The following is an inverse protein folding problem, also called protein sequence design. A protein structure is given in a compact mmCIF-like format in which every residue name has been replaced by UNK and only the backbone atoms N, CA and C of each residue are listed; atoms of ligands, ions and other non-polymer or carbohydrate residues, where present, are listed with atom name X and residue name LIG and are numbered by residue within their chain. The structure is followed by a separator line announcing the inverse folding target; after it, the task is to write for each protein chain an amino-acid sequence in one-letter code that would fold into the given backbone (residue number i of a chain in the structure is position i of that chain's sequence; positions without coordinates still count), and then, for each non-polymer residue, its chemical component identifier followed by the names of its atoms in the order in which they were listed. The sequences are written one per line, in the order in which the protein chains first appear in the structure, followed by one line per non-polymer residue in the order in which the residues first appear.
data_IF_806615631410
#
_entry.id   IF_806615631410
#
_cell.length_a   1.000
_cell.length_b   1.000
_cell.length_c   1.000
_cell.angle_alpha   90.00
_cell.angle_beta   90.00
_cell.angle_gamma   90.00
#
_symmetry.space_group_name_H-M   'P 1'
#
loop_
_entity.id
_entity.type
_entity.pdbx_description
1 polymer ?
#
# COMPACT_ATOMS: atom_id res chain seq x y z
N UNK A 1 -47.16 -8.90 4.70
CA UNK A 1 -46.05 -8.57 4.43
C UNK A 1 -46.25 -7.12 4.12
N UNK A 2 -44.93 -6.67 5.45
CA UNK A 2 -44.91 -5.61 5.78
C UNK A 2 -44.36 -4.82 4.75
N UNK A 3 -43.72 -3.61 4.11
CA UNK A 3 -43.27 -2.61 3.31
C UNK A 3 -41.36 -2.71 3.95
N UNK A 4 -41.40 -2.67 5.49
CA UNK A 4 -40.30 -3.08 6.02
C UNK A 4 -39.57 -4.54 5.69
N UNK A 5 -40.18 -5.36 5.79
CA UNK A 5 -39.82 -7.27 5.50
C UNK A 5 -38.89 -6.68 3.65
N UNK A 6 -39.54 -6.22 2.76
CA UNK A 6 -39.43 -6.00 1.65
C UNK A 6 -38.10 -4.82 1.06
N UNK A 7 -37.68 -3.99 2.02
CA UNK A 7 -36.59 -3.45 2.13
C UNK A 7 -35.37 -4.13 2.70
N UNK A 8 -35.20 -4.36 4.01
CA UNK A 8 -34.64 -6.01 4.25
C UNK A 8 -34.23 -6.83 3.74
N UNK A 9 -35.05 -7.36 2.47
CA UNK A 9 -34.73 -8.54 1.67
C UNK A 9 -33.94 -7.48 0.79
N UNK A 10 -34.24 -7.01 0.25
CA UNK A 10 -33.11 -5.61 -0.99
C UNK A 10 -31.68 -5.50 -0.38
N UNK A 11 -31.42 -5.19 1.06
CA UNK A 11 -30.58 -5.16 1.60
C UNK A 11 -29.80 -5.99 2.11
N UNK A 12 -30.35 -7.63 2.00
CA UNK A 12 -29.48 -8.41 2.38
C UNK A 12 -28.73 -8.82 1.00
N UNK A 13 -30.07 -8.72 -0.10
CA UNK A 13 -29.28 -9.34 -1.31
C UNK A 13 -28.30 -8.28 -1.90
N UNK A 14 -29.00 -6.99 -2.19
CA UNK A 14 -27.64 -5.96 -2.02
C UNK A 14 -26.04 -6.15 -1.24
N UNK A 15 -25.93 -6.48 -0.10
CA UNK A 15 -24.74 -6.89 0.36
C UNK A 15 -24.35 -8.74 0.12
N UNK A 16 -24.88 -9.49 -0.53
CA UNK A 16 -24.73 -10.69 -1.40
C UNK A 16 -23.75 -10.36 -2.36
N UNK A 17 -24.80 -9.55 -3.26
CA UNK A 17 -24.50 -9.17 -4.59
C UNK A 17 -23.00 -8.53 -4.65
N UNK A 18 -22.72 -7.10 -3.80
CA UNK A 18 -21.61 -6.99 -3.44
C UNK A 18 -20.42 -7.47 -3.45
N UNK A 19 -20.62 -7.87 -2.11
CA UNK A 19 -19.72 -9.48 -1.14
C UNK A 19 -18.88 -10.32 -2.79
N UNK A 20 -19.53 -10.87 -3.77
CA UNK A 20 -19.60 -11.62 -4.48
C UNK A 20 -18.92 -10.93 -5.90
N UNK A 21 -19.11 -9.53 -6.02
CA UNK A 21 -18.72 -8.95 -7.07
C UNK A 21 -17.49 -8.83 -6.42
N UNK A 22 -17.05 -7.98 -5.60
CA UNK A 22 -15.93 -8.18 -4.97
C UNK A 22 -14.89 -9.14 -4.64
N UNK A 23 -15.42 -10.32 -4.52
CA UNK A 23 -14.50 -11.20 -4.82
C UNK A 23 -13.89 -12.04 -5.72
N UNK A 24 -15.06 -11.96 -6.88
CA UNK A 24 -14.29 -11.75 -8.40
C UNK A 24 -13.44 -11.29 -8.94
N UNK A 25 -13.57 -9.97 -8.82
CA UNK A 25 -12.67 -8.54 -9.04
C UNK A 25 -10.73 -9.18 -8.45
N UNK A 26 -11.09 -9.75 -7.38
CA UNK A 26 -9.71 -9.91 -6.52
C UNK A 26 -9.34 -11.12 -7.79
N UNK A 27 -9.89 -11.63 -7.71
CA UNK A 27 -9.60 -13.38 -8.64
C UNK A 27 -9.27 -13.07 -10.13
N UNK A 28 -9.93 -12.32 -10.84
CA UNK A 28 -9.37 -12.19 -12.00
C UNK A 28 -8.24 -11.12 -12.06
N UNK A 29 -8.02 -10.53 -11.17
CA UNK A 29 -6.95 -9.25 -11.09
C UNK A 29 -5.68 -10.40 -10.70
N UNK A 30 -5.69 -11.00 -9.71
CA UNK A 30 -4.68 -12.17 -10.00
C UNK A 30 -4.54 -12.87 -11.17
N UNK A 31 -5.43 -13.55 -11.77
CA UNK A 31 -5.16 -14.53 -13.24
C UNK A 31 -4.48 -13.60 -13.97
N UNK A 32 -4.55 -12.50 -14.47
CA UNK A 32 -4.40 -11.64 -15.45
C UNK A 32 -2.92 -11.20 -14.88
N UNK A 33 -2.78 -11.02 -13.20
CA UNK A 33 -1.03 -10.85 -12.73
C UNK A 33 -0.19 -12.20 -12.98
N UNK A 34 -0.55 -13.23 -12.84
CA UNK A 34 -0.08 -14.61 -12.90
C UNK A 34 0.34 -14.59 -14.72
N UNK A 35 -0.36 -14.36 -15.92
CA UNK A 35 -0.35 -14.75 -17.01
C UNK A 35 0.97 -13.78 -17.82
N UNK A 36 1.00 -12.71 -16.79
CA UNK A 36 2.14 -11.82 -17.46
C UNK A 36 3.77 -11.83 -17.00
N UNK A 37 3.63 -13.05 -15.83
CA UNK A 37 4.83 -13.54 -14.96
C UNK A 37 5.65 -14.76 -16.14
N UNK A 38 7.09 -14.21 -16.34
CA UNK A 38 7.65 -15.47 -16.29
C UNK A 38 7.95 -16.82 -15.62
N UNK A 39 8.30 -17.99 -16.03
CA UNK A 39 8.11 -19.28 -15.24
C UNK A 39 9.08 -19.44 -13.78
N UNK A 40 10.25 -18.52 -13.68
CA UNK A 40 10.71 -18.42 -12.29
C UNK A 40 9.68 -17.17 -11.75
N UNK A 41 9.59 -16.07 -12.37
CA UNK A 41 8.69 -15.34 -11.74
C UNK A 41 7.32 -16.08 -11.00
N UNK A 42 7.13 -16.74 -11.59
CA UNK A 42 6.20 -17.45 -11.36
C UNK A 42 6.33 -18.83 -10.04
N UNK A 43 7.19 -19.11 -9.48
CA UNK A 43 7.62 -20.58 -8.73
C UNK A 43 8.06 -19.21 -7.67
N UNK A 44 9.07 -18.96 -7.95
CA UNK A 44 9.32 -17.70 -6.46
C UNK A 44 7.94 -17.26 -5.91
N UNK A 45 6.85 -17.12 -6.96
CA UNK A 45 5.73 -16.25 -6.43
C UNK A 45 4.87 -17.36 -5.54
N UNK A 46 5.10 -18.60 -6.29
CA UNK A 46 4.29 -19.67 -4.98
C UNK A 46 4.90 -19.87 -3.81
N UNK A 47 7.02 -20.01 -3.98
CA UNK A 47 7.37 -19.72 -2.53
C UNK A 47 7.10 -18.34 -1.54
N UNK A 48 6.51 -17.41 -2.35
CA UNK A 48 6.84 -16.60 -1.35
C UNK A 48 4.93 -16.65 -0.92
N UNK A 49 4.09 -17.22 -1.76
CA UNK A 49 2.44 -17.62 -0.95
C UNK A 49 2.78 -19.09 -0.15
N UNK A 50 3.47 -20.06 -0.15
CA UNK A 50 3.45 -21.14 0.58
C UNK A 50 3.93 -20.59 2.17
N UNK A 51 4.92 -19.57 1.99
CA UNK A 51 5.68 -19.13 3.24
C UNK A 51 4.51 -17.46 3.63
N UNK A 52 3.64 -17.76 3.42
CA UNK A 52 2.35 -17.08 3.77
C UNK A 52 2.51 -15.53 3.46
N UNK A 53 3.17 -14.92 2.39
CA UNK A 53 3.02 -13.54 1.45
C UNK A 53 1.70 -13.39 1.10
N UNK A 54 1.24 -12.52 0.39
CA UNK A 54 0.08 -12.15 -0.06
C UNK A 54 1.06 -11.07 -1.23
N UNK A 55 0.76 -11.49 -2.86
CA UNK A 55 0.96 -10.07 -3.66
C UNK A 55 0.09 -8.90 -3.84
N UNK A 56 0.58 -7.83 -3.21
CA UNK A 56 0.21 -6.47 -3.80
C UNK A 56 0.37 -6.25 -4.58
N UNK A 57 1.63 -6.07 -5.26
CA UNK A 57 1.84 -5.56 -6.88
C UNK A 57 3.26 -6.56 -7.76
N UNK A 58 2.74 -6.34 -8.64
CA UNK A 58 3.33 -7.40 -10.09
C UNK A 58 4.04 -6.09 -10.43
N UNK A 59 5.42 -6.11 -10.87
CA UNK A 59 6.51 -5.33 -11.88
C UNK A 59 6.42 -4.09 -11.18
N UNK A 60 5.66 -3.66 -9.90
CA UNK A 60 6.04 -2.42 -9.43
C UNK A 60 7.46 -1.26 -10.01
N UNK A 61 7.24 -0.43 -10.66
CA UNK A 61 7.99 0.90 -11.57
C UNK A 61 7.50 2.08 -11.24
N UNK A 62 8.70 2.54 -10.95
CA UNK A 62 8.92 4.14 -10.57
C UNK A 62 10.09 5.09 -11.02
N UNK A 63 9.60 5.99 -12.19
CA UNK A 63 10.36 6.94 -12.65
C UNK A 63 11.22 7.96 -11.79
N UNK A 64 12.01 7.92 -11.47
CA UNK A 64 12.66 9.21 -11.02
C UNK A 64 13.23 10.59 -11.33
N UNK A 65 12.79 11.67 -11.32
CA UNK A 65 13.68 12.51 -12.46
C UNK A 65 14.67 13.14 -11.46
N UNK A 66 15.62 13.74 -12.17
CA UNK A 66 16.86 14.24 -11.34
C UNK A 66 17.21 15.25 -11.48
N UNK A 67 16.80 16.60 -11.26
CA UNK A 67 17.61 18.20 -12.00
C UNK A 67 18.99 18.44 -11.63
N UNK A 68 19.83 18.65 -12.30
CA UNK A 68 20.96 19.25 -11.79
C UNK A 68 21.65 20.12 -12.77
N UNK A 69 21.74 21.26 -12.15
CA UNK A 69 22.14 22.78 -12.82
C UNK A 69 22.05 22.67 -14.26
N UNK A 70 20.27 22.54 -14.77
CA UNK A 70 20.45 22.44 -15.88
C UNK A 70 20.44 20.89 -17.07
N UNK A 71 20.43 20.03 -15.99
CA UNK A 71 20.11 18.83 -16.73
C UNK A 71 19.34 18.27 -16.17
N UNK A 72 18.83 17.28 -16.55
CA UNK A 72 17.70 15.93 -16.33
C UNK A 72 17.84 15.30 -16.36
N UNK A 73 18.50 13.92 -15.62
CA UNK A 73 18.65 12.69 -15.26
C UNK A 73 17.48 11.88 -14.47
N UNK A 74 16.72 10.82 -15.81
CA UNK A 74 15.94 9.82 -15.29
C UNK A 74 16.11 8.63 -14.96
N UNK A 75 16.24 8.45 -13.80
CA UNK A 75 16.18 6.13 -13.75
C UNK A 75 14.53 5.86 -13.13
N UNK A 76 14.58 4.76 -13.72
CA UNK A 76 13.12 4.07 -13.70
C UNK A 76 13.74 2.83 -12.25
N UNK A 77 13.10 2.56 -11.67
CA UNK A 77 13.55 1.85 -10.42
C UNK A 77 12.16 0.98 -10.77
N UNK A 78 12.82 -0.44 -11.24
CA UNK A 78 11.60 -1.37 -11.54
C UNK A 78 12.03 -3.09 -10.75
N UNK A 79 11.17 -3.74 -10.17
CA UNK A 79 11.19 -4.77 -8.97
C UNK A 79 10.15 -5.79 -9.30
N UNK A 80 10.12 -7.05 -8.97
CA UNK A 80 8.97 -8.23 -9.78
C UNK A 80 8.37 -8.52 -8.79
N UNK A 81 7.99 -7.86 -7.26
CA UNK A 81 7.10 -7.61 -7.02
C UNK A 81 7.31 -6.44 -5.67
N UNK A 82 6.07 -6.38 -5.13
CA UNK A 82 5.85 -5.95 -3.73
C UNK A 82 4.68 -7.17 -3.08
N UNK A 83 5.04 -8.16 -2.02
CA UNK A 83 4.26 -8.49 -1.18
C UNK A 83 3.67 -8.07 0.02
N UNK A 84 3.05 -8.81 0.83
CA UNK A 84 2.11 -8.21 2.01
C UNK A 84 2.67 -9.90 3.06
N UNK A 85 2.81 -9.52 3.86
CA UNK A 85 2.97 -10.16 5.31
C UNK A 85 2.69 -9.71 6.91
N UNK A 86 1.92 -10.06 7.19
CA UNK A 86 1.71 -9.71 8.98
C UNK A 86 1.14 -7.70 8.57
N UNK A 87 0.49 -7.69 7.74
CA UNK A 87 0.13 -6.01 7.56
C UNK A 87 1.80 -5.01 7.11
N UNK A 88 2.81 -5.81 6.72
CA UNK A 88 3.87 -5.32 6.24
C UNK A 88 4.01 -5.75 4.84
N UNK A 89 4.04 -4.19 4.34
CA UNK A 89 4.81 -4.23 2.77
C UNK A 89 6.16 -4.33 2.55
N UNK A 90 6.68 -5.89 1.67
CA UNK A 90 7.93 -5.71 1.76
C UNK A 90 8.20 -5.74 -0.35
N UNK A 91 9.35 -5.01 -0.91
CA UNK A 91 10.02 -5.35 -2.02
C UNK A 91 10.46 -6.89 -1.93
N UNK A 92 10.05 -7.14 -2.90
CA UNK A 92 10.78 -8.72 -3.39
C UNK A 92 12.06 -8.02 -4.29
N UNK A 93 13.28 -9.10 -4.41
CA UNK A 93 14.51 -8.73 -5.13
C UNK A 93 15.02 -9.93 -5.23
N UNK A 94 15.21 -10.55 -6.72
CA UNK A 94 15.65 -11.57 -7.16
C UNK A 94 16.97 -11.27 -6.66
N UNK A 95 17.93 -12.13 -6.29
CA UNK A 95 19.43 -12.36 -6.61
C UNK A 95 20.52 -13.29 -7.71
N UNK A 96 20.97 -12.37 -8.36
CA UNK A 96 22.25 -13.20 -9.20
C UNK A 96 23.02 -14.22 -8.63
N UNK A 97 23.03 -15.20 -9.21
CA UNK A 97 24.32 -16.32 -8.74
C UNK A 97 25.61 -15.93 -8.13
N UNK A 98 25.92 -14.61 -8.57
CA UNK A 98 27.15 -14.23 -8.08
C UNK A 98 27.59 -13.41 -6.99
N UNK A 99 26.10 -12.54 -6.70
CA UNK A 99 26.21 -11.45 -5.97
C UNK A 99 26.27 -11.46 -4.47
N UNK A 100 26.94 -11.13 -4.05
CA UNK A 100 27.28 -11.85 -1.96
C UNK A 100 27.01 -10.85 -1.38
N UNK A 101 25.48 -11.03 -0.99
CA UNK A 101 25.03 -10.26 0.26
C UNK A 101 25.74 -9.96 1.57
N UNK A 102 26.89 -8.89 1.64
CA UNK A 102 27.54 -7.89 2.46
C UNK A 102 26.20 -6.91 2.85
N UNK A 103 25.29 -7.77 4.23
CA UNK A 103 24.71 -6.51 5.08
C UNK A 103 25.65 -5.60 5.97
N UNK A 104 26.92 -5.97 6.06
CA UNK A 104 27.61 -5.61 7.18
C UNK A 104 28.38 -3.98 5.78
N UNK A 105 28.37 -4.63 4.76
CA UNK A 105 28.24 -3.09 3.40
C UNK A 105 27.38 -1.50 3.75
N UNK A 106 27.81 -0.76 4.34
CA UNK A 106 26.85 0.82 4.63
C UNK A 106 25.83 0.72 2.72
N UNK A 107 27.32 1.23 1.98
CA UNK A 107 26.63 0.81 0.76
C UNK A 107 25.39 0.38 0.45
N UNK A 108 25.65 -0.89 0.80
CA UNK A 108 24.11 -1.96 0.66
C UNK A 108 23.05 -1.31 1.62
N UNK A 109 23.19 -1.36 2.49
CA UNK A 109 21.89 -0.94 3.80
C UNK A 109 21.33 0.30 3.13
N UNK A 110 22.51 1.24 2.65
CA UNK A 110 21.73 2.58 2.29
C UNK A 110 20.80 2.55 0.61
N UNK A 111 21.51 1.54 0.09
CA UNK A 111 20.47 0.95 -1.24
C UNK A 111 19.25 0.46 -0.32
N UNK A 112 19.46 -0.87 0.12
CA UNK A 112 18.70 -1.24 0.48
C UNK A 112 17.22 -0.31 1.28
N UNK A 113 17.81 0.91 1.78
CA UNK A 113 16.52 1.85 2.73
C UNK A 113 16.29 3.05 1.86
N UNK A 114 17.06 3.09 0.73
CA UNK A 114 16.44 4.11 -0.81
C UNK A 114 15.84 3.15 -1.40
N UNK A 115 15.51 2.39 -1.86
CA UNK A 115 14.53 1.37 -2.55
C UNK A 115 13.21 0.83 -1.13
N UNK A 116 13.67 0.68 -0.19
CA UNK A 116 12.06 0.60 0.53
C UNK A 116 11.35 2.30 0.66
N UNK A 117 12.21 3.33 1.07
CA UNK A 117 11.34 4.77 0.48
C UNK A 117 10.84 4.96 -0.55
N UNK A 118 11.81 5.00 -1.43
CA UNK A 118 11.18 5.16 -3.05
C UNK A 118 9.99 3.99 -3.35
N UNK A 119 9.81 3.19 -2.56
CA UNK A 119 8.40 2.07 -2.62
C UNK A 119 7.32 2.35 -1.88
N UNK A 120 7.48 3.36 -0.72
CA UNK A 120 7.28 3.32 0.65
C UNK A 120 6.72 2.07 1.27
N UNK A 121 7.78 1.12 1.34
CA UNK A 121 7.41 -0.75 2.01
C UNK A 121 8.23 -0.78 3.64
N UNK A 122 7.88 -1.32 3.92
CA UNK A 122 8.75 -1.77 5.34
C UNK A 122 9.86 -2.50 5.20
N UNK A 123 10.44 -2.91 4.73
CA UNK A 123 11.38 -3.88 3.86
C UNK A 123 11.38 -4.59 2.65
N UNK A 124 12.17 -5.53 2.71
CA UNK A 124 12.60 -6.05 1.68
C UNK A 124 12.95 -7.91 2.19
N UNK A 125 12.42 -8.62 0.62
CA UNK A 125 12.54 -10.11 0.92
C UNK A 125 13.66 -10.30 -0.47
N UNK A 126 14.84 -10.86 0.07
CA UNK A 126 15.90 -10.80 -0.87
C UNK A 126 15.43 -12.66 -1.46
N UNK A 127 15.04 -12.74 -2.40
CA UNK A 127 15.54 -14.33 -3.01
C UNK A 127 16.40 -14.76 -3.78
N UNK A 128 17.04 -15.94 -3.24
CA UNK A 128 18.09 -16.34 -3.77
C UNK A 128 17.62 -17.76 -4.72
N UNK A 129 18.93 -17.79 -5.81
CA UNK A 129 18.07 -18.89 -7.04
C UNK A 129 17.96 -19.92 -6.75
N UNK A 130 18.07 -20.63 -5.32
CA UNK A 130 18.24 -21.49 -4.61
C UNK A 130 16.66 -21.82 -4.11
N UNK A 131 15.71 -20.45 -4.65
CA UNK A 131 14.82 -20.96 -3.39
C UNK A 131 14.51 -19.91 -1.90
N UNK A 132 15.94 -19.92 -1.05
CA UNK A 132 15.97 -19.30 0.20
C UNK A 132 15.30 -17.70 0.23
N UNK A 133 14.47 -17.55 1.11
CA UNK A 133 14.01 -15.88 1.56
C UNK A 133 14.96 -15.61 2.48
N UNK A 134 15.32 -14.80 2.43
CA UNK A 134 15.83 -13.74 3.30
C UNK A 134 14.72 -12.39 3.70
N UNK A 135 14.38 -12.18 4.68
CA UNK A 135 13.25 -11.08 5.17
C UNK A 135 14.23 -10.09 5.98
N UNK A 136 14.57 -8.77 5.26
CA UNK A 136 14.78 -7.28 5.93
C UNK A 136 13.82 -6.33 6.34
N UNK A 137 13.75 -6.67 7.68
CA UNK A 137 13.01 -5.24 7.96
C UNK A 137 13.31 -4.03 8.56
N UNK A 138 12.85 -3.04 8.05
CA UNK A 138 13.72 -1.59 7.86
C UNK A 138 12.07 -1.07 8.60
N UNK A 139 12.99 -0.49 9.79
CA UNK A 139 11.70 0.33 10.84
C UNK A 139 12.49 2.11 10.77
N UNK A 140 11.72 2.33 9.65
CA UNK A 140 12.44 4.19 9.73
C UNK A 140 11.37 4.47 11.12
N UNK A 141 11.75 5.34 11.67
CA UNK A 141 11.46 5.88 12.33
C UNK A 141 10.37 7.09 11.59
N UNK A 142 8.93 6.80 11.73
CA UNK A 142 7.87 7.21 11.38
C UNK A 142 7.82 8.66 11.55
N UNK A 143 8.07 10.27 10.92
CA UNK A 143 7.41 11.31 11.11
C UNK A 143 5.80 11.13 11.28
N UNK A 144 5.48 11.02 12.66
CA UNK A 144 3.56 11.33 12.56
C UNK A 144 3.79 12.99 12.50
N UNK A 145 3.20 12.95 10.84
CA UNK A 145 2.41 13.89 10.60
C UNK A 145 1.18 14.29 10.77
N UNK A 146 0.34 12.65 10.82
CA UNK A 146 -1.03 12.35 11.54
C UNK A 146 -1.83 13.48 12.72
N UNK A 147 -0.93 13.11 13.49
CA UNK A 147 -1.70 14.27 14.79
C UNK A 147 -2.26 16.04 14.65
N UNK A 148 -1.51 16.22 13.68
CA UNK A 148 -1.22 17.45 12.88
C UNK A 148 -2.85 17.93 12.34
N UNK A 149 -3.11 16.94 11.67
CA UNK A 149 -4.35 16.95 10.21
C UNK A 149 -5.58 16.63 10.88
N UNK A 150 -5.52 15.92 12.43
CA UNK A 150 -6.80 15.66 13.18
C UNK A 150 -7.02 16.77 14.02
N UNK A 151 -6.01 17.06 14.45
CA UNK A 151 -5.69 18.87 15.17
C UNK A 151 -6.29 19.56 14.69
N UNK A 152 -6.34 19.91 13.46
CA UNK A 152 -6.90 21.16 12.37
C UNK A 152 -8.26 21.04 12.15
N UNK A 153 -8.62 19.68 11.99
CA UNK A 153 -9.64 19.43 11.96
C UNK A 153 -10.24 19.72 12.61
N UNK A 154 -10.14 19.06 13.99
CA UNK A 154 -10.95 19.33 15.03
C UNK A 154 -11.06 21.24 15.52
N UNK A 155 -10.24 21.56 15.26
CA UNK A 155 -10.70 23.28 15.39
C UNK A 155 -11.62 23.67 14.32
N UNK A 156 -11.36 23.03 13.30
CA UNK A 156 -12.43 23.93 11.69
C UNK A 156 -13.61 23.63 12.42
N UNK A 157 -14.00 22.68 12.87
CA UNK A 157 -15.32 21.97 13.12
C UNK A 157 -15.90 22.41 13.79
N UNK A 158 -15.00 22.65 15.28
CA UNK A 158 -15.40 23.65 16.32
C UNK A 158 -16.00 24.57 15.97
N UNK A 159 -14.96 25.35 14.99
CA UNK A 159 -15.26 26.45 14.85
C UNK A 159 -16.58 27.14 14.48
N UNK A 160 -16.79 26.25 13.39
CA UNK A 160 -18.03 26.43 12.43
C UNK A 160 -18.86 26.11 12.96
N UNK A 161 -19.14 24.99 14.11
CA UNK A 161 -19.80 24.56 14.96
C UNK A 161 -20.61 25.89 16.23
N UNK A 162 -19.32 26.50 16.43
CA UNK A 162 -19.63 27.84 17.61
C UNK A 162 -20.35 28.56 16.64
N UNK A 163 -20.15 28.68 15.50
CA UNK A 163 -20.49 29.91 14.59
C UNK A 163 -22.03 29.79 14.32
N UNK A 164 -22.32 28.65 13.51
CA UNK A 164 -23.67 27.95 13.70
C UNK A 164 -24.25 28.42 14.90
N UNK A 165 -24.53 27.98 16.26
CA UNK A 165 -25.13 28.24 17.41
C UNK A 165 -25.04 29.89 17.56
N UNK A 166 -24.29 30.74 16.99
CA UNK A 166 -24.45 32.33 17.52
C UNK A 166 -25.25 32.86 16.15
N UNK A 167 -25.63 31.99 15.04
CA UNK A 167 -26.24 32.87 14.05
C UNK A 167 -27.58 32.28 14.24
N UNK A 168 -27.86 30.74 14.61
CA UNK A 168 -29.07 30.22 15.58
C UNK A 168 -29.33 31.31 16.66
N UNK A 169 -29.03 31.67 17.44
CA UNK A 169 -29.22 32.90 18.86
C UNK A 169 -29.79 33.67 18.30
N UNK A 170 -29.06 34.71 17.63
CA UNK A 170 -29.11 35.86 16.96
C UNK A 170 -30.20 35.85 16.12
N UNK A 171 -31.25 34.45 15.23
CA UNK A 171 -31.96 34.70 14.48
C UNK A 171 -33.39 34.19 15.37
N UNK A 172 -33.19 33.61 16.90
CA UNK A 172 -34.35 33.37 18.06
C UNK A 172 -34.69 34.66 18.37
N UNK A 173 -33.61 35.81 18.13
CA UNK A 173 -33.72 36.79 19.12
C UNK A 173 -34.63 37.90 17.77
N UNK A 174 -34.25 37.82 17.03
CA UNK A 174 -35.37 38.70 15.79
C UNK A 174 -36.60 38.47 15.48
N UNK A 175 -37.04 37.49 16.00
CA UNK A 175 -39.09 37.01 15.78
C UNK A 175 -39.77 37.13 17.03
N UNK A 176 -39.06 38.55 17.69
CA UNK A 176 -39.91 39.25 18.25
C UNK A 176 -40.85 40.83 18.45
#
# INVERSE_FOLDING_TARGET
MSFYDLGFLFLIIGVILFYNRFTKYKKNRQMEMFASLGKKEQELLENLEEKGYKIKKINPDISVIIEEDYKTYSDNFRFPFIVNKNKNDYLVKMRKEKESIRISSSRYRKGLLTECSIFNVQGIVVADTTGKLREFNINLPKKRLLPKLILISIITFSAGFYIALRIFEYLSQGVK
#
